data_IF_042903617301
#
_entry.id   IF_042903617301
#
_cell.length_a   1.000
_cell.length_b   1.000
_cell.length_c   1.000
_cell.angle_alpha   90.00
_cell.angle_beta   90.00
_cell.angle_gamma   90.00
#
_symmetry.space_group_name_H-M   'P 1'
#
loop_
_entity.id
_entity.type
_entity.pdbx_description
1 polymer ?
#
# COMPACT_ATOMS: atom_id res chain seq x y z
N UNK A 1 11.36 -8.09 25.96
CA UNK A 1 11.97 -7.00 26.23
C UNK A 1 11.40 -5.86 24.79
N UNK A 2 11.04 -4.59 24.52
CA UNK A 2 10.58 -4.48 23.54
C UNK A 2 11.48 -3.25 22.93
N UNK A 3 11.73 -3.34 21.58
CA UNK A 3 12.62 -2.70 21.02
C UNK A 3 11.85 -1.28 20.86
N UNK A 4 11.95 0.27 21.24
CA UNK A 4 11.49 1.30 20.83
C UNK A 4 12.53 2.22 19.64
N UNK A 5 12.18 1.59 18.18
CA UNK A 5 13.25 2.88 17.24
C UNK A 5 12.54 4.24 17.39
N UNK A 6 13.80 4.73 17.46
CA UNK A 6 13.77 6.55 17.73
C UNK A 6 14.30 6.76 16.55
N UNK A 7 13.30 7.75 16.11
CA UNK A 7 13.31 8.59 14.52
C UNK A 7 14.22 9.62 14.79
N UNK A 8 15.34 9.82 14.13
CA UNK A 8 15.93 10.75 14.17
C UNK A 8 15.52 12.15 13.58
N UNK A 9 15.74 13.02 14.14
CA UNK A 9 15.21 14.78 13.96
C UNK A 9 15.61 15.46 12.67
N UNK A 10 16.05 15.21 11.92
CA UNK A 10 15.93 15.11 10.06
C UNK A 10 14.81 14.73 9.43
N UNK A 11 14.03 13.38 9.84
CA UNK A 11 12.58 13.15 9.20
C UNK A 11 11.49 14.11 9.58
N UNK A 12 11.97 15.05 10.37
CA UNK A 12 10.80 16.00 11.10
C UNK A 12 10.77 17.31 10.47
N UNK A 13 11.98 17.55 10.20
CA UNK A 13 12.03 18.90 9.51
C UNK A 13 10.93 18.60 7.77
N UNK A 14 11.60 17.56 7.22
CA UNK A 14 10.70 17.19 6.00
C UNK A 14 9.19 16.83 6.04
N UNK A 15 8.50 16.34 7.20
CA UNK A 15 7.27 16.76 7.51
C UNK A 15 6.57 18.29 7.55
N UNK A 16 7.36 19.05 8.47
CA UNK A 16 6.85 20.29 8.74
C UNK A 16 7.09 21.00 7.29
N UNK A 17 8.00 20.48 6.36
CA UNK A 17 8.03 21.35 4.96
C UNK A 17 6.84 20.86 3.65
N UNK A 18 6.34 19.70 4.06
CA UNK A 18 4.89 19.56 3.49
C UNK A 18 3.52 20.38 4.11
N UNK A 19 3.38 20.61 4.63
CA UNK A 19 2.60 21.38 5.31
C UNK A 19 1.64 22.60 4.80
N UNK A 20 2.34 23.27 4.26
CA UNK A 20 1.81 24.64 3.36
C UNK A 20 1.76 24.02 1.76
N UNK A 21 2.07 23.01 1.12
CA UNK A 21 1.36 23.08 0.04
C UNK A 21 0.93 21.73 -0.01
N UNK A 22 -1.03 21.44 0.52
CA UNK A 22 -1.80 20.53 0.70
C UNK A 22 -2.94 19.97 -0.75
N UNK A 23 -2.63 19.41 -1.85
CA UNK A 23 -3.43 18.86 -2.56
C UNK A 23 -3.70 17.41 -1.94
N UNK A 24 -4.50 17.07 -1.61
CA UNK A 24 -5.38 16.22 -1.00
C UNK A 24 -4.95 14.70 -1.97
N UNK A 25 -4.42 13.74 -1.35
CA UNK A 25 -4.10 12.61 -1.91
C UNK A 25 -3.31 11.71 -1.74
N UNK A 26 -2.27 11.57 -0.99
CA UNK A 26 -1.74 10.82 -0.27
C UNK A 26 -0.60 10.95 1.24
N UNK A 27 -1.60 10.55 2.20
CA UNK A 27 -1.36 10.58 3.38
C UNK A 27 -0.58 9.13 3.91
N UNK A 28 0.51 10.03 3.50
CA UNK A 28 1.29 9.13 4.74
C UNK A 28 1.81 9.17 6.16
N UNK A 29 0.29 8.58 6.84
CA UNK A 29 0.59 8.55 8.33
C UNK A 29 1.53 7.48 8.77
N UNK A 30 2.20 8.39 9.88
CA UNK A 30 3.10 7.81 10.30
C UNK A 30 2.19 6.94 11.46
N UNK A 31 2.29 5.81 11.46
CA UNK A 31 1.09 5.19 12.42
C UNK A 31 1.79 4.91 14.00
N UNK A 32 0.96 5.57 14.65
CA UNK A 32 0.96 5.64 16.57
C UNK A 32 0.62 4.67 16.72
N UNK A 33 1.09 4.14 18.14
CA UNK A 33 1.91 3.07 18.80
C UNK A 33 1.10 2.32 19.24
N UNK A 34 -0.78 2.47 19.00
CA UNK A 34 -2.06 1.89 19.24
C UNK A 34 -3.28 1.60 18.31
N UNK A 35 -2.41 1.90 17.19
CA UNK A 35 -3.44 1.16 15.94
C UNK A 35 -3.51 -0.48 15.92
N UNK A 36 -4.80 -0.60 16.29
CA UNK A 36 -5.09 -1.94 15.70
C UNK A 36 -5.39 -1.79 14.80
N UNK A 37 -4.01 -2.88 13.71
CA UNK A 37 -4.63 -3.11 12.31
C UNK A 37 -4.97 -4.61 12.39
N UNK A 38 -6.24 -4.99 11.37
CA UNK A 38 -6.39 -5.94 11.60
C UNK A 38 -6.08 -6.55 9.23
N UNK A 39 -5.90 -7.75 9.14
CA UNK A 39 -5.70 -7.50 7.80
C UNK A 39 -6.27 -9.19 7.44
N UNK A 40 -7.72 -9.07 6.36
CA UNK A 40 -8.65 -9.90 6.09
C UNK A 40 -8.57 -9.90 4.55
N UNK A 41 -9.22 -10.93 4.35
CA UNK A 41 -9.70 -11.48 2.28
C UNK A 41 -11.18 -10.11 2.87
N UNK A 42 -11.15 -9.59 1.47
CA UNK A 42 -12.24 -8.85 1.55
C UNK A 42 -14.11 -10.17 0.90
N UNK A 43 -14.63 -9.44 1.76
CA UNK A 43 -15.74 -10.45 1.80
C UNK A 43 -16.25 -10.94 0.82
N UNK A 44 -16.10 -9.53 -0.43
CA UNK A 44 -16.51 -9.78 -1.89
C UNK A 44 -14.98 -9.20 -2.76
N UNK A 45 -14.28 -10.67 -3.25
CA UNK A 45 -13.28 -10.46 -3.76
C UNK A 45 -13.11 -9.19 -5.14
N UNK A 46 -12.58 -8.34 -5.18
CA UNK A 46 -12.90 -7.46 -6.28
C UNK A 46 -12.06 -7.49 -7.57
N UNK A 47 -12.69 -8.74 -8.11
CA UNK A 47 -12.35 -8.90 -9.18
C UNK A 47 -11.79 -7.75 -10.66
N UNK A 48 -12.64 -7.59 -10.53
CA UNK A 48 -12.48 -6.04 -11.76
C UNK A 48 -10.57 -4.81 -11.25
N UNK A 49 -11.17 -4.72 -10.45
CA UNK A 49 -10.12 -3.80 -9.69
C UNK A 49 -8.66 -4.88 -9.48
N UNK A 50 -8.60 -6.26 -9.40
CA UNK A 50 -7.88 -7.26 -9.44
C UNK A 50 -7.25 -7.39 -10.95
N UNK A 51 -8.22 -7.41 -11.69
CA UNK A 51 -7.98 -7.34 -13.57
C UNK A 51 -7.01 -6.66 -13.87
N UNK A 52 -7.89 -5.19 -13.46
CA UNK A 52 -7.25 -3.78 -13.79
C UNK A 52 -5.75 -3.22 -13.11
N UNK A 53 -5.27 -4.30 -12.21
CA UNK A 53 -3.96 -3.84 -11.39
C UNK A 53 -2.60 -4.77 -12.67
N UNK A 54 -3.73 -6.38 -12.55
CA UNK A 54 -2.65 -7.26 -13.20
C UNK A 54 -2.58 -6.63 -14.71
N UNK A 55 -3.31 -6.16 -15.77
CA UNK A 55 -2.98 -5.34 -16.94
C UNK A 55 -2.39 -4.49 -16.73
N UNK A 56 -2.03 -3.43 -16.08
CA UNK A 56 -1.36 -2.62 -15.48
C UNK A 56 0.55 -2.87 -15.30
N UNK A 57 0.13 -4.16 -14.66
CA UNK A 57 1.27 -4.68 -14.14
C UNK A 57 2.34 -5.93 -15.43
N UNK A 58 1.18 -6.30 -16.19
CA UNK A 58 1.87 -6.65 -17.26
C UNK A 58 2.78 -5.80 -18.42
N UNK A 59 2.72 -4.74 -18.13
CA UNK A 59 3.35 -3.49 -18.98
C UNK A 59 4.46 -2.72 -18.30
N UNK A 60 4.57 -3.03 -17.00
CA UNK A 60 5.40 -2.51 -16.09
C UNK A 60 6.63 -3.35 -15.44
N UNK A 61 8.00 -3.60 -16.24
CA UNK A 61 8.58 -4.52 -15.80
C UNK A 61 9.55 -4.15 -14.75
N UNK A 62 9.02 -2.90 -14.05
CA UNK A 62 9.68 -2.68 -12.51
C UNK A 62 8.76 -3.63 -11.53
N UNK A 63 7.56 -4.13 -12.06
CA UNK A 63 6.90 -4.62 -10.93
C UNK A 63 7.27 -6.20 -11.00
N UNK A 64 7.82 -6.86 -9.75
CA UNK A 64 7.91 -8.07 -9.23
C UNK A 64 6.78 -8.66 -9.47
N UNK A 65 6.39 -8.42 -7.82
CA UNK A 65 4.56 -9.35 -7.26
C UNK A 65 3.87 -7.92 -7.10
N UNK A 66 2.65 -8.58 -6.75
CA UNK A 66 1.60 -7.55 -6.02
C UNK A 66 0.84 -8.51 -5.16
N UNK A 67 0.38 -8.14 -3.94
CA UNK A 67 -0.61 -8.86 -2.71
C UNK A 67 -1.59 -7.63 -3.10
N UNK A 68 -3.01 -7.85 -2.48
CA UNK A 68 -4.09 -6.86 -1.94
C UNK A 68 -4.52 -8.07 -0.83
N UNK A 69 -5.12 -7.21 0.03
CA UNK A 69 -5.32 -7.56 0.91
C UNK A 69 -6.64 -6.22 1.73
N UNK A 70 -7.37 -6.82 2.31
CA UNK A 70 -8.41 -5.93 3.33
C UNK A 70 -7.78 -5.31 4.74
N UNK A 71 -7.56 -4.04 4.65
CA UNK A 71 -6.99 -3.53 5.78
C UNK A 71 -8.50 -2.71 6.80
N UNK A 72 -8.40 -3.40 7.75
CA UNK A 72 -8.92 -2.35 8.88
C UNK A 72 -8.34 -1.50 9.86
N UNK A 73 -8.42 -0.30 9.58
CA UNK A 73 -7.70 0.60 10.34
C UNK A 73 -8.21 1.28 11.21
N UNK A 74 -8.33 1.46 12.26
CA UNK A 74 -9.07 2.21 13.66
C UNK A 74 -10.91 2.42 13.05
N UNK A 75 -11.19 1.31 12.71
CA UNK A 75 -12.55 1.40 12.57
C UNK A 75 -13.08 1.72 10.80
N UNK A 76 -12.10 2.05 10.00
CA UNK A 76 -12.17 2.21 8.88
C UNK A 76 -11.37 1.35 7.91
N UNK A 77 -12.33 0.85 6.57
CA UNK A 77 -11.82 -0.50 5.85
C UNK A 77 -10.81 0.63 5.00
N UNK A 78 -10.13 -0.05 4.30
CA UNK A 78 -9.40 -0.03 3.09
C UNK A 78 -8.85 -1.10 2.17
N UNK A 79 -8.55 -1.07 0.88
CA UNK A 79 -7.90 -2.04 0.20
C UNK A 79 -6.17 -1.65 0.65
N UNK A 80 -5.18 -2.72 1.29
CA UNK A 80 -4.20 -3.03 0.95
C UNK A 80 -3.49 -3.00 0.11
N UNK A 81 -2.42 -1.97 -0.59
CA UNK A 81 -1.66 -3.31 -2.02
C UNK A 81 -0.55 -3.35 -1.66
N UNK A 82 0.21 -4.38 -1.62
CA UNK A 82 1.62 -4.80 -0.93
C UNK A 82 2.11 -4.84 -2.45
N UNK A 83 3.56 -4.06 -2.37
CA UNK A 83 4.52 -4.05 -4.00
C UNK A 83 6.10 -4.12 -3.79
N UNK A 84 5.97 -5.53 -4.54
CA UNK A 84 7.87 -5.53 -4.52
C UNK A 84 7.83 -5.71 -6.56
N UNK A 85 8.56 -4.46 -6.20
CA UNK A 85 9.12 -3.79 -7.01
C UNK A 85 10.64 -2.69 -7.07
N UNK A 86 10.84 -2.87 -8.03
CA UNK A 86 12.28 -1.84 -8.47
C UNK A 86 11.70 -0.65 -9.15
N UNK A 87 12.80 0.12 -8.88
CA UNK A 87 11.88 1.48 -9.62
C UNK A 87 11.22 2.64 -8.87
N UNK A 88 10.68 3.42 -9.43
CA UNK A 88 9.48 5.10 -8.53
C UNK A 88 8.38 4.51 -8.39
N UNK A 89 8.77 3.84 -7.03
CA UNK A 89 7.51 3.34 -5.99
C UNK A 89 6.20 4.41 -5.90
N UNK A 90 6.75 6.04 -6.13
CA UNK A 90 5.62 6.93 -6.46
C UNK A 90 4.99 6.90 -7.70
N UNK A 91 5.19 6.71 -8.64
CA UNK A 91 5.11 7.07 -9.90
C UNK A 91 3.69 5.55 -10.63
N UNK A 92 4.54 4.55 -9.36
CA UNK A 92 3.78 2.94 -9.68
C UNK A 92 2.41 3.27 -8.78
N UNK A 93 2.54 3.45 -7.68
CA UNK A 93 1.31 3.79 -6.77
C UNK A 93 0.56 4.60 -7.23
N UNK A 94 1.05 5.81 -7.94
CA UNK A 94 -0.09 6.55 -9.02
C UNK A 94 -0.87 5.95 -9.88
N UNK A 95 -0.13 5.29 -10.50
CA UNK A 95 -0.70 4.27 -11.52
C UNK A 95 -1.65 3.33 -11.41
N UNK A 96 -1.35 2.36 -10.30
CA UNK A 96 -2.32 1.41 -9.63
C UNK A 96 -3.32 2.20 -9.06
N UNK A 97 -3.40 3.14 -8.13
CA UNK A 97 -4.38 4.20 -7.57
C UNK A 97 -5.20 4.84 -8.89
N UNK A 98 -4.70 5.24 -10.11
CA UNK A 98 -5.46 5.79 -10.91
C UNK A 98 -6.18 4.25 -11.94
N UNK A 99 -5.94 3.06 -12.35
CA UNK A 99 -6.31 1.99 -12.56
C UNK A 99 -7.52 1.57 -11.51
N UNK A 100 -7.15 1.50 -10.48
CA UNK A 100 -8.42 0.74 -9.46
C UNK A 100 -9.02 2.11 -9.06
N UNK A 101 -9.17 3.15 -9.42
CA UNK A 101 -10.03 4.16 -8.98
C UNK A 101 -11.78 3.55 -9.04
N UNK A 102 -11.73 3.84 -9.95
CA UNK A 102 -13.54 3.11 -10.68
C UNK A 102 -14.00 1.65 -10.08
N UNK A 103 -13.31 1.16 -9.56
CA UNK A 103 -13.87 -0.23 -9.07
C UNK A 103 -13.27 -0.57 -7.45
N UNK A 104 -13.13 0.88 -6.30
CA UNK A 104 -13.23 0.69 -5.20
C UNK A 104 -14.29 0.85 -4.04
N UNK A 105 -15.25 0.71 -5.03
CA UNK A 105 -16.92 1.16 -4.59
C UNK A 105 -16.40 2.13 -2.90
N UNK A 106 -16.12 2.83 -3.67
CA UNK A 106 -15.53 4.33 -2.19
C UNK A 106 -14.81 3.62 -1.16
N UNK A 107 -13.62 2.57 -1.32
CA UNK A 107 -13.15 2.70 0.02
C UNK A 107 -11.84 3.25 -0.67
N UNK A 108 -10.70 3.59 0.32
CA UNK A 108 -9.39 3.66 0.18
C UNK A 108 -8.38 2.71 -0.59
N UNK A 109 -7.24 2.80 -0.86
CA UNK A 109 -6.28 2.25 -1.22
C UNK A 109 -5.00 3.14 -0.54
N UNK A 110 -4.22 1.77 0.17
CA UNK A 110 -3.11 2.26 0.81
C UNK A 110 -2.19 1.15 0.10
N UNK A 111 -0.72 1.46 0.52
CA UNK A 111 0.28 1.25 -0.49
C UNK A 111 1.28 0.73 0.91
N UNK A 112 2.06 -0.41 0.55
CA UNK A 112 3.28 -0.18 1.15
C UNK A 112 4.00 -1.64 0.12
N UNK A 113 5.63 -1.33 0.47
CA UNK A 113 6.53 -2.09 -0.19
C UNK A 113 6.79 -3.48 0.91
N UNK A 114 7.21 -4.51 0.07
CA UNK A 114 7.31 -5.58 0.87
C UNK A 114 8.89 -5.44 1.64
N UNK A 115 9.50 -4.51 1.23
CA UNK A 115 10.75 -3.88 2.01
C UNK A 115 10.98 -3.84 3.68
N UNK A 116 9.50 -3.16 3.95
CA UNK A 116 9.00 -2.97 5.30
C UNK A 116 8.75 -3.92 6.03
N UNK A 117 9.12 -4.22 7.32
CA UNK A 117 8.52 -4.90 8.33
C UNK A 117 7.13 -5.58 8.25
N UNK A 118 6.36 -4.28 8.02
CA UNK A 118 4.54 -4.84 8.01
C UNK A 118 4.41 -5.33 6.41
N UNK A 119 4.71 -4.93 5.40
CA UNK A 119 4.82 -5.32 4.28
C UNK A 119 4.69 -6.84 4.19
N UNK A 120 6.00 -7.00 4.70
CA UNK A 120 6.70 -8.28 4.85
C UNK A 120 5.51 -9.46 5.96
N UNK A 121 5.47 -9.16 6.39
CA UNK A 121 4.07 -9.76 7.52
C UNK A 121 2.86 -9.23 6.89
N UNK A 122 2.35 -8.50 6.25
CA UNK A 122 0.97 -8.25 5.05
C UNK A 122 1.11 -9.15 4.64
N UNK A 123 1.85 -10.21 3.68
CA UNK A 123 2.24 -11.03 2.36
C UNK A 123 2.48 -12.74 3.43
N UNK A 124 3.01 -12.73 5.11
CA UNK A 124 2.66 -14.10 5.18
C UNK A 124 2.10 -14.83 5.10
N UNK A 125 2.42 -16.13 4.30
CA UNK A 125 1.55 -17.37 3.76
C UNK A 125 0.19 -16.86 2.44
N UNK A 126 0.75 -15.35 2.25
CA UNK A 126 -0.35 -15.28 0.88
C UNK A 126 -0.22 -15.06 -0.51
N UNK A 127 -0.64 -15.72 -1.29
CA UNK A 127 -0.59 -15.66 -2.84
C UNK A 127 -0.29 -14.58 -3.59
N UNK A 128 0.76 -13.84 -3.90
CA UNK A 128 0.22 -12.77 -4.99
C UNK A 128 -0.84 -12.81 -5.90
N UNK A 129 -1.50 -11.75 -6.26
CA UNK A 129 -2.46 -11.49 -7.16
C UNK A 129 -1.48 -11.37 -8.74
N UNK A 130 -0.69 -10.58 -8.08
CA UNK A 130 0.05 -10.54 -9.46
C UNK A 130 1.70 -11.10 -9.04
N UNK A 131 2.10 -11.88 -10.26
CA UNK A 131 3.80 -12.42 -10.33
C UNK A 131 4.66 -12.45 -11.78
N UNK A 132 5.51 -11.68 -11.80
CA UNK A 132 6.12 -11.30 -13.00
C UNK A 132 6.81 -12.82 -13.45
N UNK A 133 6.77 -13.58 -14.63
CA UNK A 133 7.18 -14.26 -15.05
C UNK A 133 8.73 -13.93 -16.05
N UNK A 134 9.40 -12.47 -16.11
CA UNK A 134 10.79 -12.09 -16.79
C UNK A 134 11.87 -12.00 -15.42
#
# INVERSE_FOLDING_TARGET
MSENIILERKVIDYLKLKKDNISKDFSEQQVAKDTKVILGEPKEYPYQMVDAIKQYSLTNNEIMRIWLRLMLRDGKQSYLVILDCKGNLNEIYKNIASVSKKFTNGLPIDFVTIEKAFGKSAVENQVPIYQSNW
#
